data_IF_648025169483
#
_entry.id   IF_648025169483
#
_cell.length_a   1.000
_cell.length_b   1.000
_cell.length_c   1.000
_cell.angle_alpha   90.00
_cell.angle_beta   90.00
_cell.angle_gamma   90.00
#
_symmetry.space_group_name_H-M   'P 1'
#
loop_
_entity.id
_entity.type
_entity.pdbx_description
1 polymer ?
#
# COMPACT_ATOMS: atom_id res chain seq x y z
N UNK A 1 -19.97 11.31 3.42
CA UNK A 1 -19.57 11.22 1.64
C UNK A 1 -19.80 12.85 1.78
N UNK A 2 -19.01 13.35 0.41
CA UNK A 2 -18.20 14.60 0.07
C UNK A 2 -18.62 14.56 -1.57
N UNK A 3 -19.22 14.59 -2.41
CA UNK A 3 -19.21 14.88 -4.03
C UNK A 3 -19.38 15.62 -4.83
N UNK A 4 -18.55 16.12 -6.16
CA UNK A 4 -18.19 17.14 -6.63
C UNK A 4 -18.57 16.58 -8.12
N UNK A 5 -19.12 16.58 -9.33
CA UNK A 5 -19.55 16.45 -10.27
C UNK A 5 -19.56 17.07 -11.36
N UNK A 6 -18.70 17.34 -12.56
CA UNK A 6 -19.09 18.39 -13.79
C UNK A 6 -19.71 17.46 -14.76
N UNK A 7 -20.82 17.25 -15.33
CA UNK A 7 -21.37 17.40 -16.63
C UNK A 7 -20.89 18.72 -18.13
N UNK A 8 -20.46 18.00 -18.94
CA UNK A 8 -19.83 18.76 -19.66
C UNK A 8 -20.31 18.22 -21.56
N UNK A 9 -21.81 18.75 -22.27
CA UNK A 9 -21.88 18.26 -23.50
C UNK A 9 -20.77 19.39 -24.41
N UNK A 10 -20.32 19.25 -25.65
CA UNK A 10 -20.16 19.68 -27.02
C UNK A 10 -20.95 19.39 -27.94
N UNK A 11 -21.03 20.17 -29.08
CA UNK A 11 -21.06 19.60 -30.18
C UNK A 11 -22.72 19.07 -30.34
N UNK A 12 -23.60 19.61 -30.24
CA UNK A 12 -25.12 19.43 -30.03
C UNK A 12 -25.67 17.79 -29.24
N UNK A 13 -24.21 17.27 -28.06
CA UNK A 13 -24.15 16.32 -27.60
C UNK A 13 -23.68 15.02 -27.99
N UNK A 14 -22.64 15.40 -29.00
CA UNK A 14 -21.74 14.68 -29.55
C UNK A 14 -20.68 14.00 -28.97
N UNK A 15 -20.25 14.67 -28.29
CA UNK A 15 -19.36 14.40 -26.88
C UNK A 15 -20.08 15.07 -25.56
N UNK A 16 -19.38 14.26 -24.89
CA UNK A 16 -20.34 14.53 -23.47
C UNK A 16 -18.89 13.99 -22.25
N UNK A 17 -18.66 14.71 -21.70
CA UNK A 17 -17.63 14.80 -20.66
C UNK A 17 -18.51 14.89 -19.40
N UNK A 18 -18.11 13.73 -18.24
CA UNK A 18 -18.64 13.88 -16.94
C UNK A 18 -17.42 12.74 -16.27
N UNK A 19 -17.40 13.80 -14.83
CA UNK A 19 -15.90 14.25 -13.91
C UNK A 19 -16.21 13.70 -12.43
N UNK A 20 -16.18 13.18 -12.20
CA UNK A 20 -17.15 13.16 -10.90
C UNK A 20 -15.57 13.06 -9.72
N UNK A 21 -15.59 13.89 -8.36
CA UNK A 21 -14.56 13.61 -7.42
C UNK A 21 -15.35 13.38 -6.11
N UNK A 22 -14.96 12.45 -5.44
CA UNK A 22 -15.58 11.76 -4.33
C UNK A 22 -14.65 11.67 -3.10
N UNK A 23 -14.88 12.31 -2.10
CA UNK A 23 -14.42 11.30 -0.62
C UNK A 23 -15.48 11.12 0.70
N UNK A 24 -15.38 9.52 0.55
CA UNK A 24 -15.97 9.40 1.70
C UNK A 24 -15.58 8.50 2.36
N UNK A 25 -15.62 9.43 4.29
CA UNK A 25 -15.76 8.69 5.18
C UNK A 25 -16.20 7.86 5.90
N UNK A 26 -15.79 6.35 6.31
CA UNK A 26 -16.69 5.29 6.89
C UNK A 26 -16.27 5.40 7.97
N UNK A 27 -16.96 5.19 9.74
CA UNK A 27 -16.22 5.31 10.83
C UNK A 27 -17.04 3.51 11.26
N UNK A 28 -16.42 3.86 12.66
CA UNK A 28 -17.48 2.51 13.30
C UNK A 28 -17.54 1.15 12.69
N UNK A 29 -15.87 1.04 11.91
CA UNK A 29 -15.08 -0.28 11.18
C UNK A 29 -15.29 -0.88 12.21
N UNK A 30 -16.03 -2.46 12.41
CA UNK A 30 -15.40 -3.58 12.75
C UNK A 30 -14.06 -4.27 12.86
N UNK A 31 -13.14 -3.83 13.62
CA UNK A 31 -12.59 -4.95 14.07
C UNK A 31 -11.70 -5.82 14.90
N UNK A 32 -10.85 -6.51 14.52
CA UNK A 32 -10.31 -7.16 15.92
C UNK A 32 -9.07 -6.49 16.57
N UNK A 33 -9.39 -6.00 17.95
CA UNK A 33 -8.59 -5.13 18.89
C UNK A 33 -7.59 -6.27 19.89
N UNK A 34 -6.71 -6.22 20.00
CA UNK A 34 -6.04 -7.04 20.68
C UNK A 34 -6.00 -6.49 22.14
N UNK A 35 -6.55 -7.59 23.40
CA UNK A 35 -6.69 -7.10 24.68
C UNK A 35 -5.61 -7.53 25.41
N UNK A 36 -5.06 -7.35 26.71
CA UNK A 36 -4.34 -7.78 27.63
C UNK A 36 -4.97 -9.35 27.97
N UNK A 37 -3.97 -10.65 28.20
CA UNK A 37 -4.36 -12.05 28.89
C UNK A 37 -4.96 -12.25 29.48
N UNK A 38 -5.12 -11.22 30.73
CA UNK A 38 -5.17 -11.33 31.80
C UNK A 38 -6.57 -10.62 31.88
N UNK A 39 -7.33 -10.26 30.77
CA UNK A 39 -8.94 -10.31 30.80
C UNK A 39 -9.77 -11.41 30.39
N UNK A 40 -9.01 -12.39 30.00
CA UNK A 40 -9.67 -13.92 29.79
C UNK A 40 -9.80 -14.08 28.09
N UNK A 41 -9.51 -13.09 27.26
CA UNK A 41 -9.81 -13.34 26.09
C UNK A 41 -8.55 -12.18 25.21
N UNK A 42 -8.18 -12.61 24.59
CA UNK A 42 -7.06 -11.97 23.70
C UNK A 42 -7.42 -11.13 22.51
N UNK A 43 -8.49 -10.94 22.18
CA UNK A 43 -8.94 -10.20 21.14
C UNK A 43 -10.70 -9.74 21.73
N UNK A 44 -11.37 -8.74 20.81
CA UNK A 44 -12.30 -8.47 20.74
C UNK A 44 -12.54 -7.50 19.76
N UNK A 45 -14.07 -8.19 19.13
CA UNK A 45 -14.52 -6.98 18.08
C UNK A 45 -15.05 -5.90 18.32
N UNK A 46 -14.83 -4.90 17.91
CA UNK A 46 -14.85 -2.76 18.69
C UNK A 46 -15.11 -2.16 16.89
N UNK A 47 -15.70 -1.33 17.59
CA UNK A 47 -15.91 -0.19 16.47
C UNK A 47 -15.21 1.04 16.56
N UNK A 48 -14.33 0.54 15.72
CA UNK A 48 -12.97 1.52 16.63
C UNK A 48 -11.93 1.80 15.12
N UNK A 49 -12.26 1.32 14.11
CA UNK A 49 -11.78 1.92 13.08
C UNK A 49 -12.78 2.68 11.79
N UNK A 50 -11.84 3.69 11.72
CA UNK A 50 -12.32 4.98 10.32
C UNK A 50 -11.28 4.20 8.93
N UNK A 51 -11.90 4.47 7.82
CA UNK A 51 -11.59 4.21 6.10
C UNK A 51 -12.12 5.39 5.45
N UNK A 52 -11.02 6.15 4.70
CA UNK A 52 -11.46 7.11 3.94
C UNK A 52 -10.74 6.89 2.93
N UNK A 53 -11.68 6.70 1.15
CA UNK A 53 -11.86 6.80 0.41
C UNK A 53 -12.00 7.54 -0.25
N UNK A 54 -10.96 8.15 -1.11
CA UNK A 54 -10.97 9.20 -2.11
C UNK A 54 -10.87 9.14 -3.67
N UNK A 55 -11.33 9.20 -4.40
CA UNK A 55 -11.27 8.90 -6.06
C UNK A 55 -11.76 9.95 -6.98
N UNK A 56 -11.54 9.88 -8.11
CA UNK A 56 -12.09 10.94 -9.26
C UNK A 56 -12.63 9.21 -9.98
N UNK A 57 -13.60 9.62 -11.17
CA UNK A 57 -14.24 8.87 -11.82
C UNK A 57 -14.18 10.29 -13.39
N UNK A 58 -14.03 9.49 -14.33
CA UNK A 58 -13.74 10.73 -15.75
C UNK A 58 -14.54 9.66 -16.62
N UNK A 59 -15.47 9.75 -17.19
CA UNK A 59 -16.36 9.41 -18.62
C UNK A 59 -16.79 10.34 -19.79
N UNK A 60 -16.15 9.99 -20.86
CA UNK A 60 -15.75 10.61 -22.17
C UNK A 60 -16.61 9.56 -23.39
N UNK A 61 -17.85 10.34 -23.41
CA UNK A 61 -18.82 9.68 -24.78
C UNK A 61 -18.70 10.84 -26.11
N UNK A 62 -18.74 9.96 -26.68
CA UNK A 62 -18.25 10.82 -28.37
C UNK A 62 -19.23 10.04 -29.12
N UNK A 63 -19.78 10.62 -30.02
CA UNK A 63 -20.41 10.00 -31.57
C UNK A 63 -19.76 10.55 -32.54
N UNK A 64 -18.40 9.98 -33.12
CA UNK A 64 -17.56 10.43 -33.81
C UNK A 64 -18.50 10.83 -35.34
N UNK A 65 -18.81 9.52 -35.70
CA UNK A 65 -19.41 9.32 -37.03
C UNK A 65 -20.85 9.23 -36.83
N UNK A 66 -22.09 10.18 -37.19
CA UNK A 66 -23.41 9.80 -37.48
C UNK A 66 -24.07 9.99 -38.56
N UNK A 67 -23.89 9.09 -39.32
CA UNK A 67 -23.88 8.93 -41.14
C UNK A 67 -25.22 7.80 -40.84
N UNK A 68 -26.00 7.66 -41.94
CA UNK A 68 -27.39 7.16 -42.39
C UNK A 68 -26.88 5.88 -42.50
N UNK A 69 -25.37 5.23 -43.27
CA UNK A 69 -24.75 4.00 -43.18
C UNK A 69 -24.04 3.75 -42.13
N UNK A 70 -23.58 4.46 -41.69
CA UNK A 70 -22.41 4.51 -40.45
C UNK A 70 -22.19 5.16 -39.45
N UNK A 71 -22.74 4.31 -38.24
CA UNK A 71 -23.10 5.52 -37.07
C UNK A 71 -21.28 4.73 -35.74
N UNK A 72 -20.81 5.42 -35.47
CA UNK A 72 -19.56 5.18 -34.62
C UNK A 72 -19.83 5.44 -33.01
N UNK A 73 -20.09 5.56 -32.55
CA UNK A 73 -20.13 5.84 -30.55
C UNK A 73 -19.39 5.18 -29.80
N UNK A 74 -18.18 5.12 -29.33
CA UNK A 74 -17.38 5.14 -28.21
C UNK A 74 -17.33 6.07 -26.92
N UNK A 75 -17.02 5.10 -25.92
CA UNK A 75 -17.08 5.36 -24.57
C UNK A 75 -15.41 4.98 -23.69
N UNK A 76 -15.06 5.78 -23.23
CA UNK A 76 -13.78 5.93 -22.11
C UNK A 76 -14.30 5.97 -21.16
N UNK A 77 -14.19 5.31 -20.12
CA UNK A 77 -13.92 5.52 -18.37
C UNK A 77 -13.29 5.60 -18.08
N UNK A 78 -12.34 6.15 -17.35
CA UNK A 78 -11.39 5.88 -16.36
C UNK A 78 -11.09 6.20 -14.95
N UNK A 79 -10.56 5.48 -14.09
CA UNK A 79 -11.29 6.00 -12.81
C UNK A 79 -10.18 5.74 -11.89
N UNK A 80 -10.25 6.55 -11.11
CA UNK A 80 -9.14 6.25 -9.84
C UNK A 80 -9.67 6.20 -8.12
N UNK A 81 -9.24 5.35 -7.65
CA UNK A 81 -9.67 5.03 -6.11
C UNK A 81 -8.28 4.96 -4.96
N UNK A 82 -8.76 5.40 -3.94
CA UNK A 82 -7.35 5.49 -2.92
C UNK A 82 -8.34 5.20 -1.70
N UNK A 83 -8.17 4.34 -1.13
CA UNK A 83 -8.48 3.59 0.10
C UNK A 83 -7.50 3.99 1.13
N UNK A 84 -7.50 4.57 2.49
CA UNK A 84 -6.43 4.97 3.71
C UNK A 84 -7.40 4.26 4.80
N UNK A 85 -6.78 4.18 5.90
CA UNK A 85 -6.54 3.58 7.01
C UNK A 85 -6.70 5.45 7.51
N UNK A 86 -7.87 5.97 8.25
CA UNK A 86 -7.78 6.93 8.94
C UNK A 86 -7.72 6.89 10.63
N UNK A 87 -8.44 5.86 10.92
CA UNK A 87 -8.02 5.52 12.21
C UNK A 87 -8.25 4.07 12.62
N UNK A 88 -7.27 3.57 13.47
CA UNK A 88 -6.79 2.43 13.69
C UNK A 88 -6.86 2.43 15.49
N UNK A 89 -7.11 1.61 16.54
CA UNK A 89 -7.41 1.63 17.43
C UNK A 89 -6.05 1.21 18.24
N UNK A 90 -5.41 0.69 17.10
CA UNK A 90 -3.76 0.09 17.98
C UNK A 90 -3.07 0.31 16.48
N UNK A 91 -2.00 1.02 16.49
CA UNK A 91 -1.11 1.14 16.17
C UNK A 91 -0.15 0.29 15.54
N UNK A 92 0.06 0.25 14.01
CA UNK A 92 0.33 -1.49 13.43
C UNK A 92 -0.73 -2.44 13.88
N UNK A 93 -1.34 -2.40 13.19
CA UNK A 93 -2.09 -3.35 13.62
C UNK A 93 -1.96 -4.80 12.27
N UNK A 94 -1.03 -5.86 12.27
CA UNK A 94 -0.86 -6.48 11.32
C UNK A 94 -1.80 -7.37 11.56
N UNK A 95 -2.05 -7.32 9.97
CA UNK A 95 -3.44 -8.27 9.63
C UNK A 95 -3.21 -10.05 8.98
N UNK A 96 -3.01 -11.02 10.14
CA UNK A 96 -2.32 -12.39 9.62
C UNK A 96 -3.24 -12.52 8.09
N UNK A 97 -2.93 -13.11 7.21
CA UNK A 97 -3.43 -13.56 5.98
C UNK A 97 -3.91 -14.66 6.53
N UNK A 98 -4.85 -15.31 6.25
CA UNK A 98 -5.46 -17.13 5.92
C UNK A 98 -4.84 -17.79 4.79
N UNK A 99 -4.28 -18.53 5.08
CA UNK A 99 -3.63 -19.28 4.25
C UNK A 99 -2.23 -19.48 4.98
N UNK A 100 -1.80 -21.13 4.05
CA UNK A 100 -0.34 -21.44 4.52
C UNK A 100 0.81 -20.93 5.19
N UNK A 101 0.79 -19.66 4.55
CA UNK A 101 1.79 -18.17 4.45
C UNK A 101 1.88 -17.19 6.45
N UNK A 102 3.02 -17.70 7.00
CA UNK A 102 2.93 -17.57 8.66
C UNK A 102 3.55 -16.35 8.32
N UNK A 103 4.08 -15.33 7.52
CA UNK A 103 4.07 -13.99 7.56
C UNK A 103 3.28 -13.40 7.31
N UNK A 104 3.09 -12.22 7.78
CA UNK A 104 2.11 -11.13 7.91
C UNK A 104 2.52 -10.31 6.43
N UNK A 105 1.82 -10.57 5.61
CA UNK A 105 2.24 -9.97 4.30
C UNK A 105 1.22 -8.58 3.87
N UNK A 106 0.38 -8.31 4.66
CA UNK A 106 -0.56 -7.06 5.20
C UNK A 106 -0.44 -6.40 6.03
N UNK A 107 -0.48 -4.76 6.25
CA UNK A 107 -0.38 -4.18 7.52
C UNK A 107 -1.31 -3.20 7.50
N UNK A 108 -1.90 -2.90 8.19
CA UNK A 108 -3.12 -1.59 9.03
C UNK A 108 -1.93 -0.81 9.43
N UNK A 109 -1.98 0.37 9.09
CA UNK A 109 -1.11 1.49 9.21
C UNK A 109 -2.29 2.57 9.57
N UNK A 110 -2.07 3.47 10.01
CA UNK A 110 -2.83 4.83 10.24
C UNK A 110 -2.40 5.78 8.98
N UNK A 111 -3.46 5.87 8.10
CA UNK A 111 -2.46 7.05 6.82
C UNK A 111 -2.05 6.67 5.94
N UNK A 112 -1.88 4.75 6.05
CA UNK A 112 -1.66 3.98 4.42
C UNK A 112 -2.79 3.62 3.95
N UNK A 113 -2.51 3.43 2.78
CA UNK A 113 -3.27 2.69 1.67
C UNK A 113 -3.62 1.06 2.36
N UNK A 114 -5.21 1.29 2.17
CA UNK A 114 -5.41 0.03 2.21
C UNK A 114 -5.14 -1.18 1.18
N UNK A 115 -4.77 -2.57 1.94
CA UNK A 115 -3.65 -3.50 0.93
C UNK A 115 -2.22 -3.39 0.97
N UNK A 116 -1.93 -2.28 1.62
CA UNK A 116 -0.24 -2.15 1.37
C UNK A 116 0.14 -3.34 1.68
N UNK A 117 1.53 -3.61 0.94
CA UNK A 117 2.25 -4.81 1.58
C UNK A 117 3.26 -4.60 1.97
N UNK A 118 3.55 -5.47 3.44
CA UNK A 118 4.56 -5.19 4.35
C UNK A 118 5.83 -6.36 4.10
N UNK A 119 7.00 -5.87 3.98
CA UNK A 119 8.13 -7.12 3.86
C UNK A 119 9.30 -6.34 4.02
N UNK A 120 9.77 -7.12 3.79
CA UNK A 120 11.89 -6.90 3.27
C UNK A 120 11.76 -6.42 2.08
N UNK A 121 11.99 -5.35 1.37
CA UNK A 121 12.39 -4.63 0.14
C UNK A 121 14.18 -6.06 -0.29
N UNK A 122 13.50 -6.31 -1.53
CA UNK A 122 14.54 -7.06 -2.03
C UNK A 122 15.35 -6.41 -2.93
N UNK A 123 16.95 -6.26 -2.51
CA UNK A 123 17.69 -5.26 -2.98
C UNK A 123 18.93 -6.01 -4.31
N UNK A 124 18.65 -7.30 -4.08
CA UNK A 124 19.23 -8.14 -5.33
C UNK A 124 19.97 -9.46 -4.37
N UNK A 125 21.34 -10.29 -4.83
CA UNK A 125 21.39 -10.87 -4.93
C UNK A 125 23.16 -10.59 -4.26
N UNK A 126 23.63 -10.66 -2.96
CA UNK A 126 25.21 -10.25 -2.32
C UNK A 126 25.65 -11.00 -3.23
N UNK A 127 27.24 -10.01 -3.95
CA UNK A 127 28.04 -10.34 -4.54
C UNK A 127 29.36 -10.71 -3.74
N UNK A 128 30.52 -11.11 -4.41
CA UNK A 128 31.97 -11.58 -3.77
C UNK A 128 32.58 -10.29 -3.31
N UNK A 129 32.13 -9.51 -3.68
CA UNK A 129 33.12 -7.57 -3.79
C UNK A 129 32.46 -6.83 -2.40
N UNK A 130 31.30 -7.21 -2.77
CA UNK A 130 29.79 -6.56 -1.68
C UNK A 130 30.35 -7.21 -0.02
N UNK A 131 30.20 -8.98 -0.06
CA UNK A 131 29.94 -9.71 1.14
C UNK A 131 31.71 -8.95 2.02
N UNK A 132 32.78 -8.93 0.90
CA UNK A 132 33.98 -8.81 1.38
C UNK A 132 34.49 -7.21 1.94
N UNK A 133 33.44 -6.50 1.48
CA UNK A 133 33.35 -5.05 2.06
C UNK A 133 33.36 -4.58 3.19
N UNK A 134 34.03 -3.76 3.60
CA UNK A 134 33.66 -3.25 5.10
C UNK A 134 32.33 -2.74 4.94
N UNK A 135 31.80 -3.15 6.97
CA UNK A 135 30.43 -2.41 6.79
C UNK A 135 30.26 -1.44 7.25
N UNK A 136 29.55 -0.50 7.24
CA UNK A 136 29.43 0.81 7.47
C UNK A 136 27.71 1.17 7.87
N UNK A 137 27.83 1.21 9.20
CA UNK A 137 26.49 1.73 9.74
C UNK A 137 26.02 3.02 9.22
N UNK A 138 24.50 3.52 9.75
CA UNK A 138 23.44 4.57 9.40
C UNK A 138 24.75 6.05 9.58
N UNK A 139 25.43 6.11 10.50
CA UNK A 139 26.65 7.01 10.99
C UNK A 139 27.92 7.13 10.15
N UNK A 140 27.80 6.10 9.39
CA UNK A 140 28.97 6.13 8.37
C UNK A 140 30.23 5.36 8.62
N UNK A 141 30.15 5.21 9.98
CA UNK A 141 31.30 4.27 11.02
C UNK A 141 31.84 2.82 10.68
N UNK A 142 32.59 2.53 10.49
CA UNK A 142 32.69 0.93 10.29
C UNK A 142 33.28 0.34 11.84
N UNK A 143 32.93 -0.95 12.03
CA UNK A 143 33.05 -1.78 13.72
C UNK A 143 34.64 -2.91 12.75
N UNK A 144 35.09 -2.43 11.75
CA UNK A 144 36.48 -3.64 11.64
C UNK A 144 35.54 -4.42 10.89
N UNK A 145 34.65 -4.79 10.58
CA UNK A 145 33.80 -6.12 9.69
C UNK A 145 33.40 -5.91 8.76
N UNK A 146 33.46 -7.10 8.21
CA UNK A 146 32.82 -7.15 6.67
C UNK A 146 31.38 -7.44 6.82
N UNK A 147 31.03 -6.87 5.21
CA UNK A 147 29.16 -7.49 5.37
C UNK A 147 28.89 -8.47 5.91
N UNK A 148 29.67 -9.43 4.54
CA UNK A 148 29.27 -11.18 5.07
C UNK A 148 29.18 -11.57 6.49
N UNK A 149 30.13 -10.80 7.69
CA UNK A 149 30.62 -11.00 8.98
C UNK A 149 29.69 -10.48 9.78
N UNK A 150 28.68 -9.32 9.55
CA UNK A 150 27.50 -8.43 10.10
C UNK A 150 26.56 -9.17 9.87
N UNK A 151 26.08 -9.34 8.39
CA UNK A 151 24.69 -9.92 8.26
C UNK A 151 24.73 -11.52 7.75
N UNK A 152 25.58 -12.27 8.25
CA UNK A 152 25.98 -13.81 8.23
C UNK A 152 25.56 -13.71 6.84
N UNK A 153 26.11 -13.43 6.00
CA UNK A 153 25.96 -13.99 4.77
C UNK A 153 26.90 -14.45 3.50
N UNK A 154 26.71 -14.86 2.47
CA UNK A 154 27.49 -15.42 1.59
C UNK A 154 27.44 -14.73 0.23
N UNK A 155 28.29 -14.66 -0.26
CA UNK A 155 28.05 -14.87 -1.98
C UNK A 155 27.04 -15.81 -2.80
N UNK A 156 25.66 -15.38 -3.03
CA UNK A 156 24.25 -15.95 -3.91
C UNK A 156 23.25 -15.79 -2.57
N UNK A 157 23.57 -15.38 -1.64
CA UNK A 157 22.55 -15.00 -1.05
C UNK A 157 21.54 -14.01 -0.97
N UNK A 158 20.18 -14.06 -0.87
CA UNK A 158 19.18 -12.95 -1.29
C UNK A 158 19.99 -11.41 -0.39
N UNK A 159 19.64 -10.68 -0.98
CA UNK A 159 19.67 -9.01 -0.15
C UNK A 159 18.54 -8.45 0.03
N UNK A 160 18.22 -7.88 1.02
CA UNK A 160 18.02 -7.08 1.65
C UNK A 160 17.92 -5.96 2.08
N UNK A 161 17.10 -4.81 1.92
CA UNK A 161 17.49 -3.51 2.80
C UNK A 161 17.05 -3.27 3.69
N UNK A 162 18.61 -2.68 4.49
CA UNK A 162 18.97 -2.52 5.96
C UNK A 162 18.40 -1.40 6.05
N UNK A 163 17.36 -0.70 6.31
CA UNK A 163 16.71 0.49 6.36
C UNK A 163 17.52 1.47 7.28
N UNK A 164 17.70 0.64 8.55
CA UNK A 164 18.16 1.15 9.68
C UNK A 164 19.93 1.06 10.07
N UNK A 165 20.33 0.26 9.25
CA UNK A 165 21.66 0.06 8.81
C UNK A 165 22.33 -0.04 10.27
N UNK A 166 21.62 -1.04 10.94
CA UNK A 166 21.97 -2.24 11.82
C UNK A 166 22.92 -3.21 11.92
N UNK A 167 22.79 -3.73 10.43
CA UNK A 167 23.49 -5.25 9.93
C UNK A 167 22.67 -6.47 10.40
N UNK A 168 21.70 -5.89 10.84
CA UNK A 168 20.59 -7.39 11.26
C UNK A 168 19.31 -6.99 10.22
N UNK A 169 18.56 -8.09 9.52
CA UNK A 169 17.70 -8.16 9.28
C UNK A 169 16.52 -8.52 9.88
N UNK A 170 15.75 -7.56 10.20
CA UNK A 170 14.43 -7.65 11.41
C UNK A 170 13.33 -6.88 11.36
N UNK A 171 12.10 -6.73 12.21
CA UNK A 171 10.98 -6.08 12.20
C UNK A 171 11.13 -4.61 11.47
N UNK A 172 12.43 -3.70 12.08
CA UNK A 172 12.83 -2.81 11.52
C UNK A 172 12.90 -2.32 10.18
N UNK A 173 13.41 -2.94 9.62
CA UNK A 173 14.35 -3.15 8.19
C UNK A 173 12.30 -3.54 7.36
N UNK A 174 11.34 -3.75 7.56
CA UNK A 174 10.06 -3.87 7.03
C UNK A 174 9.58 -2.81 6.37
N UNK A 175 8.95 -2.56 5.39
CA UNK A 175 8.51 -1.57 4.87
C UNK A 175 7.01 -1.87 3.99
N UNK A 176 6.58 -0.14 3.38
CA UNK A 176 5.22 -0.75 2.60
C UNK A 176 6.28 -0.37 1.12
#
# INVERSE_FOLDING_TARGET
QFNVGVDFGILNGRIRLTADWYSKLSKDILLEVARPSHMGYTSILDNAGEIKNTGVEVTISADPFTGKEFNWHTDLTLSHNKGTFNKIPTANHRQQQAGNYQNQIFQMIEGEKLGSFWGYTFAGIWQEDEVNAPFVDANGQTNGKTNGEVYKVKPGNSKYVDINKDGVYNDADQGI
#
